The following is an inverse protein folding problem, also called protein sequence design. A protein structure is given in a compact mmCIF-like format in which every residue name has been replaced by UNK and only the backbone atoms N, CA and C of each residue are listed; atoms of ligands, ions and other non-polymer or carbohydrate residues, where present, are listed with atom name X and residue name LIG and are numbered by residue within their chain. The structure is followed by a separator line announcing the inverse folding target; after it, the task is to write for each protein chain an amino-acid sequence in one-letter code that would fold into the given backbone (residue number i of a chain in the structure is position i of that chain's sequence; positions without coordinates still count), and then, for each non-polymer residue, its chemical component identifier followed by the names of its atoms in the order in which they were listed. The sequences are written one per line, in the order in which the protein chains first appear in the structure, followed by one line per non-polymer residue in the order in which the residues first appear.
data_IF_762153825845
#
_entry.id   IF_762153825845
#
_cell.length_a   1.000
_cell.length_b   1.000
_cell.length_c   1.000
_cell.angle_alpha   90.00
_cell.angle_beta   90.00
_cell.angle_gamma   90.00
#
_symmetry.space_group_name_H-M   'P 1'
#
loop_
_entity.id
_entity.type
_entity.pdbx_description
1 polymer ?
#
# COMPACT_ATOMS: atom_id res chain seq x y z
N UNK A 1 3.25 -1.83 29.18
CA UNK A 1 3.56 -1.89 30.64
C UNK A 1 3.48 -0.32 31.08
N UNK A 2 4.23 0.42 30.11
CA UNK A 2 4.14 1.69 31.35
C UNK A 2 2.77 2.85 31.37
N UNK A 3 1.46 2.21 30.90
CA UNK A 3 0.25 2.38 31.48
C UNK A 3 -0.12 1.73 33.12
N UNK A 4 0.47 0.84 32.94
CA UNK A 4 0.22 -0.59 34.24
C UNK A 4 1.00 0.38 35.17
N UNK A 5 2.20 0.73 34.81
CA UNK A 5 3.11 1.49 35.56
C UNK A 5 2.82 2.91 36.42
N UNK A 6 1.75 4.02 35.68
CA UNK A 6 1.44 4.70 35.62
C UNK A 6 0.34 4.86 36.51
N UNK A 7 -0.40 3.80 36.55
CA UNK A 7 -1.92 3.23 37.28
C UNK A 7 -1.71 2.61 38.42
N UNK A 8 0.02 2.34 38.80
CA UNK A 8 0.53 1.70 40.23
C UNK A 8 0.98 2.81 40.94
N UNK A 9 1.27 4.43 40.45
CA UNK A 9 1.22 5.49 41.19
C UNK A 9 2.87 5.89 40.58
N UNK A 10 3.71 5.65 39.78
CA UNK A 10 4.73 6.36 39.12
C UNK A 10 4.42 7.35 38.63
N UNK A 11 5.82 8.35 39.12
CA UNK A 11 5.79 9.67 38.80
C UNK A 11 6.17 10.31 37.35
N UNK A 12 5.68 11.37 36.88
CA UNK A 12 5.33 11.67 35.77
C UNK A 12 6.82 12.70 35.51
N UNK A 13 7.54 12.84 34.47
CA UNK A 13 8.17 13.91 33.52
C UNK A 13 8.00 14.72 33.04
N UNK A 14 7.63 16.26 33.69
CA UNK A 14 6.59 16.84 32.62
C UNK A 14 7.30 17.45 31.99
N UNK A 15 8.67 17.45 32.04
CA UNK A 15 9.08 18.56 30.91
C UNK A 15 9.90 17.53 29.88
N UNK A 16 9.50 16.23 29.72
CA UNK A 16 10.33 15.31 29.09
C UNK A 16 11.05 15.55 27.26
N UNK A 17 9.69 16.29 27.29
CA UNK A 17 10.35 16.95 25.35
C UNK A 17 11.21 17.75 25.20
N UNK A 18 11.28 19.09 26.60
CA UNK A 18 11.44 20.43 26.51
C UNK A 18 13.02 20.12 27.04
N UNK A 19 13.67 20.05 28.32
CA UNK A 19 14.23 20.21 28.78
C UNK A 19 15.53 20.11 28.14
N UNK A 20 16.30 21.20 28.35
CA UNK A 20 17.95 21.43 27.74
C UNK A 20 18.74 20.54 27.88
N UNK A 21 19.46 20.34 26.92
CA UNK A 21 20.43 19.09 26.88
C UNK A 21 19.64 17.94 26.84
N UNK A 22 18.67 17.40 27.87
CA UNK A 22 18.16 16.23 28.03
C UNK A 22 16.77 15.61 27.37
N UNK A 23 16.13 16.61 27.20
CA UNK A 23 15.20 16.61 26.11
C UNK A 23 14.57 15.85 25.61
N UNK A 24 13.97 15.22 24.79
CA UNK A 24 13.64 14.67 23.33
C UNK A 24 13.65 15.47 22.24
N UNK A 25 13.69 16.85 22.38
CA UNK A 25 13.77 17.98 21.28
C UNK A 25 15.06 17.86 20.89
N UNK A 26 15.91 18.21 22.09
CA UNK A 26 17.23 18.44 21.63
C UNK A 26 17.71 17.02 21.34
N UNK A 27 17.95 15.73 22.11
CA UNK A 27 18.31 14.76 22.15
C UNK A 27 18.25 13.82 20.80
N UNK A 28 16.89 13.73 20.48
CA UNK A 28 16.13 12.77 19.51
C UNK A 28 15.43 13.50 18.19
N UNK A 29 15.33 14.78 18.69
CA UNK A 29 14.75 15.62 17.32
C UNK A 29 15.52 16.61 16.51
N UNK A 30 16.45 16.67 17.58
CA UNK A 30 17.89 17.77 16.55
C UNK A 30 17.43 19.37 17.01
N UNK A 31 16.63 19.03 17.48
CA UNK A 31 16.60 21.02 18.69
C UNK A 31 15.49 21.34 18.02
N UNK A 32 14.21 20.53 17.38
CA UNK A 32 13.31 21.19 16.91
C UNK A 32 11.98 20.76 17.80
N UNK A 33 10.81 21.61 17.45
CA UNK A 33 9.68 21.11 18.38
C UNK A 33 8.29 20.31 17.77
N UNK A 34 7.58 19.56 18.08
CA UNK A 34 6.50 19.17 17.43
C UNK A 34 5.61 20.43 16.90
N UNK A 35 4.86 20.30 16.02
CA UNK A 35 4.18 21.29 15.10
C UNK A 35 2.97 20.07 14.80
N UNK A 36 2.02 20.44 15.29
CA UNK A 36 0.41 19.69 14.95
C UNK A 36 -0.32 20.93 14.39
N UNK A 37 -0.79 20.68 13.11
CA UNK A 37 -1.03 21.04 12.06
C UNK A 37 -2.56 21.65 12.20
N UNK A 38 -3.46 20.79 13.24
CA UNK A 38 -4.17 20.77 12.86
C UNK A 38 -4.94 20.04 14.55
N UNK A 39 -6.19 20.26 15.10
CA UNK A 39 -6.61 19.95 16.31
C UNK A 39 -6.85 18.50 16.27
N UNK A 40 -6.64 17.35 17.34
CA UNK A 40 -7.40 16.14 17.42
C UNK A 40 -8.23 16.08 17.21
N UNK A 41 -8.69 14.79 16.13
CA UNK A 41 -10.30 14.41 15.91
C UNK A 41 -10.04 13.28 15.31
N UNK A 42 -11.01 12.97 14.45
CA UNK A 42 -11.18 11.47 13.53
C UNK A 42 -10.45 11.55 12.43
N UNK A 43 -9.72 12.76 11.72
CA UNK A 43 -9.50 12.98 10.98
C UNK A 43 -8.36 11.90 9.93
N UNK A 44 -7.83 11.01 10.62
CA UNK A 44 -7.00 10.09 10.45
C UNK A 44 -7.63 8.64 10.18
N UNK A 45 -8.29 8.65 10.95
CA UNK A 45 -9.28 7.18 10.30
C UNK A 45 -10.60 8.14 9.55
N UNK A 46 -10.39 8.70 9.11
CA UNK A 46 -11.76 9.05 8.09
C UNK A 46 -10.60 8.64 6.35
N UNK A 47 -9.60 8.54 6.51
CA UNK A 47 -8.51 9.04 5.85
C UNK A 47 -7.76 7.99 5.83
N UNK A 48 -7.74 6.84 6.63
CA UNK A 48 -7.19 5.69 6.58
C UNK A 48 -6.95 4.76 5.44
N UNK A 49 -5.42 4.53 4.72
CA UNK A 49 -5.25 3.73 3.85
C UNK A 49 -5.90 2.01 3.78
N UNK A 50 -6.25 1.74 2.73
CA UNK A 50 -6.76 -0.09 2.91
C UNK A 50 -5.87 -1.09 1.87
N UNK A 51 -5.05 -1.47 2.28
CA UNK A 51 -4.50 -2.52 1.00
C UNK A 51 -4.99 -3.45 0.75
N UNK A 52 -6.25 -3.30 -0.34
CA UNK A 52 -6.99 -4.89 -1.09
C UNK A 52 -6.49 -5.75 -1.75
N UNK A 53 -6.10 -5.02 -3.24
CA UNK A 53 -5.82 -5.82 -4.15
C UNK A 53 -4.61 -6.74 -4.14
N UNK A 54 -3.18 -5.60 -3.95
CA UNK A 54 -2.12 -6.14 -4.11
C UNK A 54 -1.89 -6.19 -2.72
N UNK A 55 -0.07 -7.25 -2.19
CA UNK A 55 0.61 -6.96 -1.55
C UNK A 55 1.91 -6.10 -2.03
N UNK A 56 1.42 -5.08 -2.33
CA UNK A 56 2.12 -4.11 -3.08
C UNK A 56 2.56 -3.10 -2.00
N UNK A 57 3.62 -1.97 -1.80
CA UNK A 57 4.50 -1.08 -0.92
C UNK A 57 2.86 -0.34 -1.72
N UNK A 58 2.37 0.78 -0.78
CA UNK A 58 1.83 1.58 -1.16
C UNK A 58 1.97 2.59 -1.97
N UNK A 59 3.02 3.25 -2.38
CA UNK A 59 3.27 4.31 -3.51
C UNK A 59 2.85 3.31 -4.51
N UNK A 60 3.28 2.24 -4.98
CA UNK A 60 2.92 1.47 -5.82
C UNK A 60 1.76 0.71 -6.50
N UNK A 61 0.44 1.30 -5.30
CA UNK A 61 -0.51 0.32 -5.44
C UNK A 61 -1.36 0.50 -7.20
N UNK A 62 -1.23 2.28 -7.34
CA UNK A 62 -2.12 2.44 -8.73
C UNK A 62 -1.02 2.57 -9.73
N UNK A 63 0.19 1.92 -9.81
CA UNK A 63 0.90 1.82 -10.60
C UNK A 63 0.61 0.03 -11.38
N UNK A 64 0.37 -0.86 -10.07
CA UNK A 64 -0.40 -1.79 -10.49
C UNK A 64 -1.46 -1.98 -11.14
N UNK A 65 -2.32 -1.14 -10.07
CA UNK A 65 -3.75 -1.22 -11.36
C UNK A 65 -3.62 -0.85 -12.64
N UNK A 66 -3.23 0.29 -13.13
CA UNK A 66 -2.31 0.99 -14.61
C UNK A 66 -1.96 -0.59 -15.16
N UNK A 67 -1.12 -1.17 -14.62
CA UNK A 67 -0.50 -2.85 -15.29
C UNK A 67 -1.09 -3.39 -15.52
N UNK A 68 -2.29 -3.71 -14.64
CA UNK A 68 -3.28 -4.75 -14.89
C UNK A 68 -4.45 -4.22 -15.89
N UNK A 69 -4.38 -3.27 -16.01
CA UNK A 69 -5.18 -2.67 -17.18
C UNK A 69 -4.75 -2.74 -18.19
N UNK A 70 -3.24 -2.30 -18.70
CA UNK A 70 -2.66 -2.77 -19.42
C UNK A 70 -2.27 -4.12 -19.83
N UNK A 71 -2.35 -5.01 -18.80
CA UNK A 71 -1.95 -6.36 -19.59
C UNK A 71 -2.85 -6.84 -20.67
N UNK A 72 -4.11 -6.77 -20.84
CA UNK A 72 -5.03 -7.05 -22.05
C UNK A 72 -4.38 -6.63 -23.35
N UNK A 73 -4.00 -5.71 -23.72
CA UNK A 73 -3.40 -4.29 -24.21
C UNK A 73 -1.90 -5.28 -24.92
N UNK A 74 -0.72 -5.91 -23.97
CA UNK A 74 0.29 -5.73 -24.05
C UNK A 74 1.09 -7.24 -24.09
N UNK A 75 -0.08 -8.44 -23.68
CA UNK A 75 0.41 -9.33 -23.33
C UNK A 75 0.64 -10.54 -24.54
N UNK A 76 0.24 -10.10 -25.63
CA UNK A 76 0.24 -10.97 -26.72
C UNK A 76 1.27 -10.21 -27.58
N UNK A 77 2.56 -9.36 -27.40
CA UNK A 77 2.92 -8.44 -27.81
C UNK A 77 4.10 -7.87 -27.32
N UNK A 78 4.60 -8.87 -25.76
CA UNK A 78 5.34 -8.40 -24.85
C UNK A 78 6.66 -8.23 -25.56
N UNK A 79 7.68 -8.87 -26.66
CA UNK A 79 8.76 -8.79 -27.03
C UNK A 79 8.76 -7.42 -28.16
N UNK A 80 7.33 -6.74 -28.53
CA UNK A 80 7.71 -5.49 -29.15
C UNK A 80 7.79 -4.24 -28.21
N UNK A 81 7.64 -4.44 -27.12
CA UNK A 81 7.98 -3.68 -26.47
C UNK A 81 9.43 -2.73 -26.53
N UNK A 82 9.14 -2.16 -26.80
CA UNK A 82 10.55 -0.73 -26.91
C UNK A 82 10.69 -0.06 -25.83
N UNK A 83 9.35 0.83 -24.91
CA UNK A 83 10.53 1.71 -23.81
C UNK A 83 8.53 1.55 -23.23
N UNK A 84 8.53 1.67 -21.40
CA UNK A 84 7.33 1.52 -20.77
C UNK A 84 7.58 2.85 -20.19
N UNK A 85 6.93 3.98 -20.24
CA UNK A 85 6.69 5.03 -19.40
C UNK A 85 5.96 5.08 -18.02
N UNK A 86 6.53 5.54 -17.18
CA UNK A 86 5.86 5.46 -15.88
C UNK A 86 6.18 7.20 -15.06
N UNK A 87 4.65 7.74 -15.72
CA UNK A 87 4.68 8.83 -14.81
C UNK A 87 4.32 8.97 -13.10
N UNK A 88 5.11 9.37 -11.92
CA UNK A 88 4.85 9.37 -10.78
C UNK A 88 5.41 10.45 -9.97
N UNK A 89 5.01 10.19 -8.91
CA UNK A 89 5.25 11.50 -7.86
C UNK A 89 6.81 11.02 -7.24
N UNK A 90 7.45 11.71 -6.48
CA UNK A 90 8.52 12.26 -5.57
C UNK A 90 8.52 11.27 -4.91
N UNK A 91 7.94 11.28 -3.79
CA UNK A 91 7.77 9.59 -2.64
C UNK A 91 8.17 8.57 -3.50
N UNK A 92 7.38 8.62 -4.05
CA UNK A 92 7.59 6.69 -5.03
C UNK A 92 9.10 6.66 -5.79
N UNK A 93 9.47 7.55 -6.29
CA UNK A 93 10.83 8.00 -6.52
C UNK A 93 11.72 7.87 -5.61
N UNK A 94 11.92 8.36 -4.95
CA UNK A 94 12.76 8.30 -3.43
C UNK A 94 12.46 7.11 -2.99
N UNK A 95 11.49 6.24 -2.51
CA UNK A 95 11.10 5.39 -1.85
C UNK A 95 11.40 3.94 -2.62
N UNK A 96 11.05 3.72 -3.45
CA UNK A 96 10.64 2.22 -4.33
C UNK A 96 11.11 2.11 -5.55
N UNK A 97 11.88 3.57 -6.27
CA UNK A 97 12.06 3.82 -7.52
C UNK A 97 13.81 2.88 -7.60
N UNK A 98 13.69 1.67 -7.82
CA UNK A 98 15.06 0.22 -8.08
C UNK A 98 15.35 0.23 -9.21
N UNK A 99 16.52 0.41 -9.27
CA UNK A 99 17.17 0.01 -11.10
C UNK A 99 18.73 -1.08 -10.61
N UNK A 100 18.53 -2.14 -11.36
CA UNK A 100 19.71 -3.18 -11.16
C UNK A 100 19.03 -4.62 -10.44
N UNK A 101 19.96 -5.86 -9.45
CA UNK A 101 19.79 -6.65 -9.34
C UNK A 101 18.57 -6.62 -7.91
N UNK A 102 18.13 -7.10 -8.01
CA UNK A 102 17.04 -7.31 -6.57
C UNK A 102 17.19 -8.81 -5.96
N UNK A 103 17.81 -8.93 -4.77
CA UNK A 103 18.54 -9.88 -3.89
C UNK A 103 17.42 -10.78 -3.53
N UNK A 104 16.39 -10.39 -2.79
CA UNK A 104 15.70 -10.85 -1.72
C UNK A 104 14.49 -10.19 -2.05
N UNK A 105 12.72 -10.96 -1.52
CA UNK A 105 11.67 -10.32 -1.55
C UNK A 105 11.06 -9.03 -1.07
N UNK A 106 12.23 -8.62 0.06
CA UNK A 106 11.88 -7.09 0.49
C UNK A 106 12.21 -5.95 -1.00
N UNK A 107 13.61 -6.69 -1.74
CA UNK A 107 13.69 -5.40 -2.56
C UNK A 107 12.82 -5.45 -3.59
N UNK A 108 12.23 -6.48 -4.11
CA UNK A 108 11.24 -6.01 -4.85
C UNK A 108 9.89 -5.75 -4.87
N UNK A 109 9.11 -6.34 -3.28
CA UNK A 109 8.21 -5.49 -2.86
C UNK A 109 8.54 -3.99 -2.46
N UNK A 110 9.57 -3.54 -2.38
CA UNK A 110 9.95 -2.65 -2.83
C UNK A 110 10.60 -1.39 -4.00
N UNK A 111 10.52 -2.09 -4.95
CA UNK A 111 10.81 -1.73 -6.64
C UNK A 111 9.43 -1.87 -7.14
N UNK A 112 9.14 -0.05 -7.71
CA UNK A 112 8.35 0.09 -8.70
C UNK A 112 7.91 -0.61 -10.25
N UNK A 113 9.56 -0.25 -10.30
CA UNK A 113 9.70 -1.38 -11.54
C UNK A 113 9.12 -2.57 -11.46
N UNK A 114 9.21 -3.37 -10.69
CA UNK A 114 9.12 -4.66 -10.58
C UNK A 114 7.79 -4.95 -10.42
N UNK A 115 7.14 -4.46 -9.61
CA UNK A 115 5.91 -4.07 -9.43
C UNK A 115 4.81 -3.41 -10.18
N UNK A 116 5.27 -3.07 -11.88
CA UNK A 116 4.60 -2.75 -12.95
C UNK A 116 5.25 -3.86 -13.70
N UNK A 117 6.21 -4.57 -13.35
CA UNK A 117 6.72 -5.68 -14.60
C UNK A 117 5.76 -7.28 -14.58
N UNK A 118 5.63 -7.12 -13.40
CA UNK A 118 4.69 -8.70 -13.41
C UNK A 118 3.32 -8.48 -14.11
N UNK A 119 2.47 -8.14 -13.67
CA UNK A 119 1.28 -7.72 -13.99
C UNK A 119 1.06 -7.25 -15.05
N UNK A 120 2.02 -6.65 -16.22
CA UNK A 120 2.13 -6.55 -17.22
C UNK A 120 2.43 -7.84 -18.35
N UNK A 121 3.02 -8.65 -17.33
CA UNK A 121 3.25 -10.03 -17.57
C UNK A 121 2.28 -10.91 -17.34
N UNK A 122 1.58 -10.67 -16.16
CA UNK A 122 0.80 -11.87 -15.71
C UNK A 122 -0.33 -10.83 -15.37
N UNK A 123 -0.66 -10.30 -15.83
CA UNK A 123 -2.51 -9.71 -14.81
C UNK A 123 -2.81 -9.53 -13.52
N UNK A 124 -1.83 -9.94 -12.81
CA UNK A 124 -1.75 -9.76 -11.32
C UNK A 124 -0.58 -9.95 -10.63
N UNK A 125 -0.92 -9.52 -9.23
CA UNK A 125 -0.04 -9.26 -8.10
C UNK A 125 0.34 -10.36 -7.39
N UNK A 126 0.83 -11.26 -6.97
CA UNK A 126 0.36 -11.74 -5.75
C UNK A 126 1.73 -11.80 -4.68
N UNK A 127 1.93 -12.63 -3.31
CA UNK A 127 2.74 -12.45 -2.68
C UNK A 127 3.91 -13.41 -3.26
N UNK A 128 3.38 -14.24 -3.71
CA UNK A 128 4.16 -15.45 -4.33
C UNK A 128 5.11 -14.96 -5.28
N UNK A 129 4.65 -13.71 -6.02
CA UNK A 129 5.12 -13.44 -7.68
C UNK A 129 6.66 -12.78 -6.44
N UNK A 130 7.02 -12.01 -5.46
CA UNK A 130 8.32 -11.93 -5.03
C UNK A 130 9.21 -13.12 -4.62
N UNK A 131 9.10 -13.89 -4.50
CA UNK A 131 9.48 -14.94 -3.91
C UNK A 131 10.69 -15.20 -5.06
N UNK A 132 12.14 -16.22 -4.62
CA UNK A 132 13.62 -15.59 -4.81
C UNK A 132 12.92 -17.02 -6.50
N UNK A 133 12.61 -17.87 -6.74
CA UNK A 133 12.02 -18.99 -7.45
C UNK A 133 11.31 -18.64 -8.87
N UNK A 134 10.04 -17.83 -8.52
CA UNK A 134 9.30 -16.82 -9.65
C UNK A 134 10.22 -15.97 -9.96
N UNK A 135 10.90 -15.44 -9.20
CA UNK A 135 11.84 -14.10 -10.49
C UNK A 135 12.94 -14.81 -11.05
N UNK A 136 13.50 -15.63 -10.47
CA UNK A 136 14.41 -16.58 -10.87
C UNK A 136 14.15 -17.12 -12.41
N UNK A 137 12.92 -17.79 -12.48
CA UNK A 137 12.17 -18.47 -13.53
C UNK A 137 11.78 -17.67 -15.11
N UNK A 138 11.30 -16.33 -14.51
CA UNK A 138 10.87 -15.79 -15.84
C UNK A 138 12.15 -14.03 -15.89
N UNK A 139 13.16 -14.65 -17.21
CA UNK A 139 13.89 -13.40 -17.33
C UNK A 139 13.77 -12.23 -17.93
N UNK A 140 11.88 -12.39 -18.09
CA UNK A 140 11.12 -11.36 -18.87
C UNK A 140 11.10 -10.32 -17.81
N UNK A 141 10.44 -10.47 -16.61
CA UNK A 141 10.75 -9.36 -15.61
C UNK A 141 11.75 -8.61 -15.66
N UNK A 142 12.69 -8.63 -15.48
CA UNK A 142 13.65 -8.17 -16.01
C UNK A 142 14.41 -6.96 -16.97
N UNK A 143 14.35 -7.96 -17.91
CA UNK A 143 13.93 -7.62 -19.70
C UNK A 143 13.28 -6.44 -20.05
N UNK A 144 11.88 -6.73 -19.07
CA UNK A 144 10.88 -5.38 -19.18
C UNK A 144 11.40 -4.09 -18.23
N UNK A 145 11.76 -4.23 -17.08
CA UNK A 145 12.48 -3.23 -16.09
C UNK A 145 13.27 -2.51 -16.61
N UNK A 146 14.14 -2.93 -17.65
CA UNK A 146 15.33 -2.43 -18.23
C UNK A 146 14.91 -1.47 -19.12
N UNK A 147 13.18 -1.46 -19.80
CA UNK A 147 12.80 -0.88 -20.43
C UNK A 147 12.21 0.46 -20.31
N UNK A 148 11.75 0.41 -18.52
CA UNK A 148 10.99 1.11 -17.36
C UNK A 148 11.88 3.01 -17.78
N UNK A 149 11.13 4.28 -17.82
CA UNK A 149 11.65 5.27 -17.65
C UNK A 149 10.80 5.69 -16.52
N UNK A 150 10.96 5.96 -15.25
CA UNK A 150 10.34 6.58 -14.65
C UNK A 150 10.84 8.64 -14.43
N UNK A 151 9.38 8.93 -14.50
CA UNK A 151 9.33 10.50 -14.95
C UNK A 151 8.56 10.76 -13.19
N UNK A 152 9.07 11.76 -12.93
CA UNK A 152 8.15 13.08 -11.96
C UNK A 152 7.00 13.43 -12.65
N UNK A 153 5.75 13.93 -12.03
CA UNK A 153 5.12 14.25 -12.68
C UNK A 153 4.79 15.60 -11.11
N UNK A 154 5.26 16.50 -11.58
CA UNK A 154 5.22 17.86 -10.85
C UNK A 154 3.72 17.74 -9.57
N UNK A 155 2.47 18.24 -10.40
CA UNK A 155 1.10 17.59 -9.99
C UNK A 155 0.99 16.74 -9.14
N UNK A 156 1.53 15.18 -9.28
CA UNK A 156 1.51 14.36 -8.67
C UNK A 156 1.94 14.00 -7.22
N UNK A 157 3.28 14.80 -6.92
CA UNK A 157 4.18 15.42 -5.70
C UNK A 157 2.99 16.43 -4.74
N UNK A 158 2.86 17.31 -5.62
CA UNK A 158 1.70 18.03 -4.96
C UNK A 158 0.59 17.72 -4.38
N UNK A 159 -0.20 16.68 -5.19
CA UNK A 159 -1.08 16.51 -4.78
C UNK A 159 -1.38 15.21 -3.67
N UNK A 160 -0.09 14.70 -3.70
CA UNK A 160 0.30 13.58 -2.58
C UNK A 160 0.38 14.42 -1.14
N UNK A 161 0.23 15.49 -1.12
CA UNK A 161 1.11 16.38 0.01
C UNK A 161 -0.24 17.38 0.76
N UNK A 162 -1.16 17.41 -0.35
CA UNK A 162 -2.32 18.17 -0.06
C UNK A 162 -3.77 17.29 0.59
N UNK A 163 -3.96 18.43 1.59
CA UNK A 163 -4.59 17.15 2.78
C UNK A 163 -6.10 16.76 2.30
N UNK A 164 -6.70 17.86 1.37
CA UNK A 164 -8.19 17.66 0.83
C UNK A 164 -7.65 16.24 -0.45
N UNK A 165 -6.80 16.03 -1.05
CA UNK A 165 -6.74 14.82 -2.00
C UNK A 165 -6.27 14.00 -0.91
N UNK A 166 -4.72 14.00 -1.37
CA UNK A 166 -3.73 12.70 -0.57
C UNK A 166 -3.59 11.43 -1.57
N UNK A 167 -3.43 12.33 -2.38
CA UNK A 167 -3.48 11.38 -4.00
C UNK A 167 -2.05 10.40 -3.95
N UNK A 168 -2.34 8.91 -4.65
CA UNK A 168 -0.95 8.13 -4.58
C UNK A 168 -0.81 7.93 -6.32
N UNK A 169 -1.05 8.78 -7.12
CA UNK A 169 -0.86 8.95 -8.81
C UNK A 169 0.18 8.28 -9.28
N UNK A 170 0.07 7.04 -10.32
CA UNK A 170 0.42 6.84 -11.02
C UNK A 170 0.04 6.43 -12.20
N UNK A 171 0.77 7.25 -13.81
CA UNK A 171 0.26 6.97 -15.12
C UNK A 171 1.40 5.86 -15.77
N UNK A 172 1.03 5.31 -16.65
CA UNK A 172 1.68 4.26 -17.48
C UNK A 172 1.63 4.22 -19.26
N UNK A 173 2.34 4.04 -19.82
CA UNK A 173 2.32 4.22 -21.19
C UNK A 173 3.20 3.10 -21.73
N UNK A 174 2.81 1.96 -22.76
CA UNK A 174 4.13 1.40 -23.07
C UNK A 174 3.86 1.58 -24.59
N UNK A 175 5.38 1.91 -25.04
CA UNK A 175 5.68 1.74 -26.80
C UNK A 175 5.98 0.93 -27.16
N UNK A 176 6.08 0.74 -28.45
CA UNK A 176 6.49 -0.58 -29.11
C UNK A 176 7.20 0.01 -30.11
N UNK A 177 8.13 -1.22 -30.36
CA UNK A 177 9.32 -0.74 -31.95
C UNK A 177 8.82 -0.74 -33.03
N UNK A 178 7.35 -0.82 -33.21
CA UNK A 178 7.22 -0.12 -34.70
C UNK A 178 6.01 1.13 -34.80
N UNK A 179 6.93 1.91 -33.47
CA UNK A 179 6.21 3.25 -33.28
C UNK A 179 5.00 3.36 -32.76
N UNK A 180 4.07 2.65 -32.73
CA UNK A 180 2.73 2.74 -32.02
C UNK A 180 2.73 2.36 -30.29
N UNK A 181 1.87 2.62 -29.82
CA UNK A 181 1.69 2.73 -28.38
C UNK A 181 0.29 2.48 -28.06
N UNK A 182 0.32 1.75 -26.58
CA UNK A 182 -0.93 1.97 -25.78
C UNK A 182 -1.31 3.33 -25.37
N UNK A 183 -2.95 4.17 -25.09
CA UNK A 183 -2.92 4.71 -23.84
C UNK A 183 -2.29 4.94 -22.09
N UNK A 184 -2.32 6.29 -22.58
CA UNK A 184 -1.98 6.45 -21.23
C UNK A 184 -2.86 5.76 -19.96
N UNK A 185 -2.58 5.36 -19.08
CA UNK A 185 -3.58 4.77 -18.17
C UNK A 185 -2.97 5.23 -17.22
N UNK A 186 -3.78 6.25 -16.55
CA UNK A 186 -4.04 6.85 -14.63
C UNK A 186 -4.64 6.60 -14.14
N UNK A 187 -4.10 6.42 -12.63
CA UNK A 187 -5.11 6.20 -11.42
C UNK A 187 -4.31 7.31 -10.74
N UNK A 188 -5.49 8.22 -9.98
CA UNK A 188 -4.60 9.01 -8.99
C UNK A 188 -5.23 8.32 -7.38
N UNK A 189 -6.15 7.42 -7.52
CA UNK A 189 -6.42 7.22 -5.89
C UNK A 189 -6.56 5.07 -6.25
N UNK A 190 -5.58 4.48 -5.12
CA UNK A 190 -5.58 3.46 -5.41
C UNK A 190 -7.25 2.90 -4.89
N UNK A 191 -7.71 1.65 -5.00
CA UNK A 191 -9.08 1.61 -4.29
C UNK A 191 -9.36 1.54 -2.85
N UNK A 192 -7.84 1.45 -2.06
CA UNK A 192 -7.92 1.54 -0.73
C UNK A 192 -8.34 2.94 0.03
N UNK A 193 -8.11 3.89 -1.14
CA UNK A 193 -7.79 5.18 -0.57
C UNK A 193 -9.92 5.83 -0.35
N UNK A 194 -9.67 6.91 0.66
CA UNK A 194 -11.26 7.39 0.79
C UNK A 194 -12.11 7.30 -0.13
N UNK A 195 -11.64 8.26 -1.08
CA UNK A 195 -12.35 8.50 -2.76
C UNK A 195 -12.71 7.31 -3.16
N UNK A 196 -11.99 5.97 -2.88
CA UNK A 196 -12.86 4.87 -3.84
C UNK A 196 -13.89 4.35 -2.44
N UNK A 197 -14.08 4.15 -1.55
CA UNK A 197 -14.87 3.41 -0.90
C UNK A 197 -15.92 2.64 -1.06
N UNK A 198 -16.78 2.80 -1.99
CA UNK A 198 -17.96 2.51 -2.41
C UNK A 198 -17.63 1.47 -3.55
N UNK A 199 -16.12 1.33 -4.07
CA UNK A 199 -15.37 0.44 -4.40
C UNK A 199 -14.81 -0.93 -3.87
N UNK A 200 -14.38 -0.11 -2.61
CA UNK A 200 -13.07 -0.61 -1.69
C UNK A 200 -13.62 -1.44 -0.89
N UNK A 201 -15.36 -1.30 -0.24
CA UNK A 201 -15.80 -2.28 0.93
C UNK A 201 -16.17 -3.40 0.15
N UNK A 202 -16.53 -3.81 -0.70
CA UNK A 202 -17.10 -4.88 -1.23
C UNK A 202 -15.60 -5.64 -1.38
N UNK A 203 -14.65 -5.46 -1.43
CA UNK A 203 -13.86 -6.06 -1.91
C UNK A 203 -12.49 -6.41 -0.15
N UNK A 204 -12.76 -5.75 0.64
CA UNK A 204 -12.20 -5.89 2.00
C UNK A 204 -12.81 -6.65 2.38
N UNK A 205 -14.33 -7.05 2.60
CA UNK A 205 -15.05 -7.51 3.07
C UNK A 205 -14.58 -9.69 2.49
N UNK A 206 -14.57 -9.72 1.14
CA UNK A 206 -13.99 -10.65 0.26
C UNK A 206 -12.48 -11.37 0.96
N UNK A 207 -11.73 -9.80 1.08
CA UNK A 207 -10.03 -10.22 1.30
C UNK A 207 -10.46 -10.59 3.25
N UNK A 208 -11.31 -10.16 3.53
CA UNK A 208 -11.57 -10.81 5.41
C UNK A 208 -12.49 -11.63 5.60
N UNK A 209 -13.27 -12.36 4.85
CA UNK A 209 -13.37 -13.38 4.30
C UNK A 209 -12.57 -14.61 4.09
N UNK A 210 -11.89 -14.31 2.84
CA UNK A 210 -10.44 -14.97 2.59
C UNK A 210 -9.79 -15.35 3.64
N UNK A 211 -9.53 -14.06 3.88
CA UNK A 211 -8.62 -14.08 5.27
C UNK A 211 -9.13 -15.19 6.38
N UNK A 212 -10.20 -15.36 7.04
CA UNK A 212 -10.93 -15.99 7.93
C UNK A 212 -10.68 -17.40 7.62
N UNK A 213 -10.74 -17.66 6.51
CA UNK A 213 -10.82 -19.09 5.79
C UNK A 213 -10.05 -19.93 5.71
N UNK A 214 -8.83 -19.29 5.53
CA UNK A 214 -7.28 -19.63 6.09
C UNK A 214 -6.82 -20.49 7.14
N UNK A 215 -8.18 -19.94 8.48
CA UNK A 215 -7.50 -20.16 9.70
C UNK A 215 -8.65 -21.09 10.56
N UNK A 216 -10.08 -20.83 9.95
CA UNK A 216 -11.28 -21.14 10.56
C UNK A 216 -12.65 -21.89 9.78
N UNK A 217 -13.15 -22.99 10.39
CA UNK A 217 -13.82 -23.77 9.75
C UNK A 217 -14.99 -22.81 9.39
N UNK A 218 -16.19 -22.95 8.24
CA UNK A 218 -16.62 -22.30 7.42
C UNK A 218 -17.52 -21.76 8.60
N UNK A 219 -18.55 -22.57 9.30
CA UNK A 219 -19.11 -22.06 9.86
C UNK A 219 -18.69 -20.65 11.69
N UNK A 220 -17.83 -21.06 11.55
CA UNK A 220 -16.69 -20.08 12.55
C UNK A 220 -17.25 -18.85 11.44
N UNK A 221 -16.23 -18.46 9.91
CA UNK A 221 -16.27 -17.58 9.24
C UNK A 221 -17.11 -16.57 8.55
N UNK A 222 -18.15 -17.75 9.17
CA UNK A 222 -19.64 -16.92 8.78
C UNK A 222 -20.12 -15.81 10.11
N UNK A 223 -20.19 -16.79 10.94
CA UNK A 223 -20.32 -16.40 12.29
C UNK A 223 -19.68 -14.66 12.50
N UNK A 224 -18.39 -14.60 12.59
CA UNK A 224 -17.22 -13.83 12.38
C UNK A 224 -18.16 -12.37 11.81
N UNK A 225 -18.16 -13.40 10.61
CA UNK A 225 -18.39 -11.97 8.95
C UNK A 225 -19.91 -11.27 9.68
N UNK A 226 -20.74 -12.30 10.35
CA UNK A 226 -21.93 -11.87 10.00
C UNK A 226 -22.22 -10.66 11.67
N UNK A 227 -21.53 -10.82 12.69
CA UNK A 227 -21.09 -9.74 13.66
C UNK A 227 -20.29 -8.51 12.59
N UNK A 228 -19.36 -8.71 12.11
CA UNK A 228 -18.79 -8.01 12.24
C UNK A 228 -19.69 -6.87 11.09
N UNK A 229 -20.21 -7.21 10.01
CA UNK A 229 -21.07 -6.66 9.27
C UNK A 229 -22.26 -5.90 9.79
N UNK A 230 -22.78 -6.40 10.97
CA UNK A 230 -24.19 -5.46 12.07
C UNK A 230 -23.00 -4.52 12.93
N UNK A 231 -22.82 -3.54 12.45
CA UNK A 231 -22.56 -2.45 13.49
C UNK A 231 -22.60 -2.00 14.63
N UNK A 232 -24.25 -1.88 14.44
CA UNK A 232 -25.28 -1.89 16.16
C UNK A 232 -24.44 -3.28 16.74
N UNK A 233 -24.71 -3.97 16.01
CA UNK A 233 -24.48 -5.84 16.82
C UNK A 233 -22.93 -5.20 18.12
N UNK A 234 -21.77 -5.11 16.94
CA UNK A 234 -20.70 -5.61 17.28
C UNK A 234 -20.05 -4.16 17.95
N UNK A 235 -20.88 -3.21 18.16
CA UNK A 235 -20.50 -1.69 19.36
C UNK A 235 -21.05 -2.42 20.29
N UNK A 236 -22.10 -3.03 20.50
CA UNK A 236 -22.94 -3.53 22.02
C UNK A 236 -21.96 -5.08 22.40
N UNK A 237 -20.89 -5.99 21.67
CA UNK A 237 -20.88 -7.03 21.57
C UNK A 237 -19.73 -6.68 22.70
N UNK A 238 -19.54 -7.15 24.18
CA UNK A 238 -18.19 -7.67 25.00
C UNK A 238 -17.16 -7.82 24.48
N UNK A 239 -15.88 -7.49 24.93
CA UNK A 239 -14.72 -7.36 23.95
C UNK A 239 -14.35 -9.16 24.43
N UNK A 240 -14.29 -9.42 25.55
CA UNK A 240 -14.37 -10.99 25.80
C UNK A 240 -14.69 -12.10 24.95
N UNK A 241 -16.29 -11.50 24.37
CA UNK A 241 -17.21 -12.34 23.92
C UNK A 241 -16.48 -12.52 22.23
N UNK A 242 -16.14 -11.23 21.57
CA UNK A 242 -15.92 -10.70 20.45
C UNK A 242 -14.77 -11.51 20.30
N UNK A 243 -13.54 -11.74 21.14
CA UNK A 243 -12.35 -12.10 21.08
C UNK A 243 -11.93 -13.87 21.22
N UNK A 244 -13.20 -14.02 22.05
CA UNK A 244 -13.57 -15.46 21.75
C UNK A 244 -14.23 -16.32 20.59
N UNK A 245 -14.84 -15.42 20.00
CA UNK A 245 -15.07 -16.19 18.20
C UNK A 245 -13.85 -16.68 17.93
N UNK A 246 -12.92 -15.82 18.13
CA UNK A 246 -11.19 -16.09 17.22
C UNK A 246 -10.16 -16.61 17.81
N UNK A 247 -10.67 -17.63 19.21
CA UNK A 247 -9.69 -18.99 19.37
C UNK A 247 -10.45 -20.05 18.84
N UNK A 248 -9.40 -20.93 18.16
CA UNK A 248 -9.39 -22.04 18.11
C UNK A 248 -9.22 -22.89 19.29
N UNK A 249 -10.32 -23.99 19.70
CA UNK A 249 -10.16 -24.99 20.88
C UNK A 249 -9.92 -26.38 20.31
#
# INVERSE_FOLDING_TARGET
RLAMITMKGEMGLPSVLTTPKWGFYDVQFKGKSFRVNQPFGSYVMENVLFKLSFPAEFHAQTAVECAVQLYPQVKDRLEDIDRIQICTHESAIRIISKVGQLANPADRDHCLQYMVAVPLLYGDLVAEHYEDDFHRADPRIDALRDKMEIVEEPRYSAEYLEADKRSIANAIQVFFKDGSHTDKVEVEYPIGHRRRRAEAIPVLEQKFMRNLQTRFPPIRCRQILELCLDRPRLEATPVNEFMALFVIN
#
